data_IF_501405771648
#
_entry.id   IF_501405771648
#
_cell.length_a   1.000
_cell.length_b   1.000
_cell.length_c   1.000
_cell.angle_alpha   90.00
_cell.angle_beta   90.00
_cell.angle_gamma   90.00
#
_symmetry.space_group_name_H-M   'P 1'
#
loop_
_entity.id
_entity.type
_entity.pdbx_description
1 polymer ?
#
# COMPACT_ATOMS: atom_id res chain seq x y z
N UNK A 1 19.58 -11.76 -15.21
CA UNK A 1 17.85 -11.59 -15.31
C UNK A 1 17.04 -12.19 -13.80
N UNK A 2 16.88 -10.91 -13.38
CA UNK A 2 16.22 -10.87 -12.28
C UNK A 2 14.73 -10.91 -12.56
N UNK A 3 13.73 -11.14 -11.31
CA UNK A 3 12.63 -10.77 -11.52
C UNK A 3 11.85 -10.09 -10.16
N UNK A 4 11.55 -8.96 -10.47
CA UNK A 4 11.04 -7.99 -9.29
C UNK A 4 9.69 -8.66 -9.62
N UNK A 5 8.85 -8.66 -8.60
CA UNK A 5 7.38 -8.90 -8.37
C UNK A 5 6.52 -7.86 -7.72
N UNK A 6 5.69 -7.06 -7.76
CA UNK A 6 5.10 -6.26 -7.59
C UNK A 6 3.54 -7.18 -7.37
N UNK A 7 2.47 -6.75 -6.23
CA UNK A 7 1.59 -7.00 -5.70
C UNK A 7 0.71 -6.19 -5.97
N UNK A 8 -0.01 -5.68 -6.99
CA UNK A 8 -1.43 -4.79 -6.92
C UNK A 8 -2.11 -4.45 -5.73
N UNK A 9 -2.35 -3.83 -5.37
CA UNK A 9 -3.62 -3.27 -4.27
C UNK A 9 -5.17 -3.19 -5.13
N UNK A 10 -6.17 -3.26 -5.02
CA UNK A 10 -7.13 -2.65 -5.25
C UNK A 10 -8.20 -2.33 -4.04
N UNK A 11 -9.45 -1.98 -4.06
CA UNK A 11 -10.42 -2.06 -2.74
C UNK A 11 -12.04 -1.00 -4.23
N UNK A 12 -12.73 -1.29 -4.05
CA UNK A 12 -14.02 -1.18 -4.21
C UNK A 12 -14.06 -0.90 -6.02
N UNK A 13 -13.06 -1.54 -6.71
CA UNK A 13 -12.87 -1.79 -7.78
C UNK A 13 -12.17 -0.53 -8.80
N UNK A 14 -11.16 0.20 -7.54
CA UNK A 14 -9.96 1.12 -8.34
C UNK A 14 -8.49 0.53 -7.36
N UNK A 15 -7.76 0.47 -8.40
CA UNK A 15 -6.37 0.52 -7.88
C UNK A 15 -6.12 1.42 -6.69
N UNK A 16 -5.28 1.08 -5.77
CA UNK A 16 -4.57 2.17 -4.99
C UNK A 16 -3.55 3.11 -5.65
N UNK A 17 -3.32 4.21 -5.01
CA UNK A 17 -2.36 4.64 -6.16
C UNK A 17 -0.69 4.27 -5.57
N UNK A 18 -1.00 3.78 -4.52
CA UNK A 18 0.59 3.02 -4.06
C UNK A 18 1.38 2.39 -4.82
N UNK A 19 -0.12 0.85 -6.07
CA UNK A 19 0.74 0.25 -6.74
C UNK A 19 1.37 0.99 -7.70
N UNK A 20 1.33 1.93 -8.26
CA UNK A 20 2.04 2.90 -9.26
C UNK A 20 3.66 3.23 -8.45
N UNK A 21 3.10 3.39 -7.39
CA UNK A 21 4.45 4.30 -6.29
C UNK A 21 5.67 2.57 -6.62
N UNK A 22 5.00 1.49 -6.31
CA UNK A 22 5.36 0.29 -6.26
C UNK A 22 6.51 -0.50 -7.56
N UNK A 23 5.66 0.37 -8.74
CA UNK A 23 6.13 0.04 -9.99
C UNK A 23 7.23 0.84 -10.34
N UNK A 24 7.62 1.92 -9.48
CA UNK A 24 8.45 2.97 -9.51
C UNK A 24 9.58 2.48 -8.65
N UNK A 25 9.37 1.77 -7.13
CA UNK A 25 10.55 1.29 -6.61
C UNK A 25 11.21 0.06 -7.48
N UNK A 26 10.38 -0.45 -7.87
CA UNK A 26 10.29 -1.82 -9.06
C UNK A 26 11.48 -1.95 -9.84
N UNK A 27 11.49 -0.50 -10.95
CA UNK A 27 12.54 0.13 -11.61
C UNK A 27 13.50 0.89 -11.20
N UNK A 28 13.86 1.21 -10.13
CA UNK A 28 14.62 1.54 -9.24
C UNK A 28 15.75 0.05 -8.66
N UNK A 29 14.93 -0.75 -8.38
CA UNK A 29 15.98 -1.93 -8.37
C UNK A 29 16.13 -2.66 -9.34
N UNK A 30 15.86 -2.48 -10.63
CA UNK A 30 16.80 -2.68 -11.91
C UNK A 30 17.92 -2.89 -11.99
N UNK A 31 19.03 -4.15 -11.73
CA UNK A 31 20.29 -4.44 -11.90
C UNK A 31 20.80 -4.12 -13.05
N UNK A 32 20.42 -4.00 -13.96
CA UNK A 32 19.97 -4.49 -15.83
C UNK A 32 18.76 -4.92 -16.49
N UNK A 33 19.02 -4.13 -18.17
CA UNK A 33 18.11 -4.18 -18.60
C UNK A 33 17.13 -5.78 -18.93
N UNK A 34 17.59 -6.49 -18.38
CA UNK A 34 17.36 -8.13 -18.25
C UNK A 34 16.53 -8.33 -17.16
N UNK A 35 16.83 -7.50 -16.31
CA UNK A 35 15.79 -7.30 -15.10
C UNK A 35 14.44 -7.06 -15.52
N UNK A 36 13.40 -7.75 -15.43
CA UNK A 36 11.92 -7.89 -15.04
C UNK A 36 10.92 -7.01 -13.68
N UNK A 37 10.24 -6.24 -14.10
CA UNK A 37 9.28 -6.13 -13.71
C UNK A 37 7.76 -6.81 -13.96
N UNK A 38 7.28 -7.71 -12.87
CA UNK A 38 6.05 -8.21 -13.41
C UNK A 38 4.77 -7.60 -12.28
N UNK A 39 3.60 -7.28 -12.53
CA UNK A 39 2.86 -6.91 -11.83
C UNK A 39 1.68 -7.79 -11.32
N UNK A 40 1.71 -8.66 -10.72
CA UNK A 40 0.35 -9.08 -10.37
C UNK A 40 -1.13 -8.72 -9.32
N UNK A 41 -1.96 -9.00 -10.20
CA UNK A 41 -3.56 -8.74 -9.58
C UNK A 41 -4.35 -9.51 -9.36
N UNK A 42 -4.93 -9.59 -8.17
CA UNK A 42 -5.41 -10.58 -7.40
C UNK A 42 -6.75 -10.40 -7.27
N UNK A 43 -7.82 -11.01 -7.93
CA UNK A 43 -9.65 -10.97 -7.73
C UNK A 43 -10.31 -11.05 -8.35
N UNK A 44 -11.49 -11.17 -8.80
CA UNK A 44 -12.82 -11.88 -9.26
C UNK A 44 -12.76 -10.99 -10.71
N UNK A 45 -12.38 -9.97 -10.66
CA UNK A 45 -12.08 -9.01 -11.94
C UNK A 45 -10.70 -8.56 -12.03
N UNK A 46 -9.82 -9.16 -11.78
CA UNK A 46 -8.17 -8.95 -11.97
C UNK A 46 -7.61 -8.28 -13.32
N UNK A 47 -8.83 -8.93 -14.63
CA UNK A 47 -8.78 -8.30 -15.97
C UNK A 47 -8.59 -6.49 -16.08
N UNK A 48 -9.45 -6.52 -15.24
CA UNK A 48 -10.36 -4.51 -15.14
C UNK A 48 -9.54 -4.14 -15.35
N UNK A 49 -7.92 -4.20 -14.25
CA UNK A 49 -6.97 -3.57 -14.05
C UNK A 49 -5.84 -3.42 -15.32
N UNK A 50 -5.98 -4.50 -16.42
CA UNK A 50 -4.87 -4.77 -16.88
C UNK A 50 -4.58 -3.44 -17.64
N UNK A 51 -5.56 -2.28 -17.89
CA UNK A 51 -5.30 -1.15 -19.31
C UNK A 51 -4.82 -0.16 -17.62
N UNK A 52 -5.03 0.04 -16.79
CA UNK A 52 -4.46 0.83 -15.76
C UNK A 52 -2.74 0.61 -15.32
N UNK A 53 -2.92 -0.75 -15.41
CA UNK A 53 -1.41 -1.24 -15.44
C UNK A 53 -0.66 -1.28 -16.47
N UNK A 54 -0.51 -1.05 -17.68
CA UNK A 54 -0.28 -0.53 -18.93
C UNK A 54 0.62 0.64 -18.61
N UNK A 55 1.42 0.68 -17.67
CA UNK A 55 2.51 2.24 -17.35
C UNK A 55 3.95 1.52 -18.10
N UNK A 56 4.81 3.16 -17.98
CA UNK A 56 5.76 2.20 -18.06
C UNK A 56 6.71 1.78 -16.93
N UNK A 57 7.59 1.16 -17.29
CA UNK A 57 8.22 0.34 -16.33
C UNK A 57 8.15 -1.35 -15.76
N UNK A 58 6.81 -1.55 -16.61
CA UNK A 58 6.21 -3.06 -16.18
C UNK A 58 6.31 -3.87 -17.68
N UNK A 59 6.90 -4.73 -17.41
CA UNK A 59 7.63 -6.06 -18.63
C UNK A 59 6.00 -6.55 -18.41
N UNK A 60 5.84 -6.94 -17.63
CA UNK A 60 4.57 -8.58 -17.44
C UNK A 60 3.32 -7.69 -16.22
N UNK A 61 2.32 -8.29 -16.69
CA UNK A 61 1.11 -8.31 -16.11
C UNK A 61 0.35 -9.88 -16.02
N UNK A 62 0.18 -9.88 -14.76
CA UNK A 62 -0.58 -11.08 -14.14
C UNK A 62 -1.57 -11.07 -13.83
N UNK A 63 -2.75 -11.49 -14.13
CA UNK A 63 -4.06 -11.78 -14.14
C UNK A 63 -3.97 -12.96 -13.08
N UNK A 64 -4.81 -12.56 -11.96
CA UNK A 64 -5.12 -13.99 -10.99
C UNK A 64 -6.46 -14.05 -10.65
N UNK A 65 -7.03 -14.87 -11.60
CA UNK A 65 -8.04 -14.67 -11.11
C UNK A 65 -8.68 -15.82 -9.63
N UNK A 66 -8.97 -14.84 -8.69
CA UNK A 66 -9.48 -15.40 -7.59
C UNK A 66 -10.81 -15.33 -7.42
N UNK A 67 -11.46 -16.20 -6.51
CA UNK A 67 -13.08 -15.83 -5.95
C UNK A 67 -13.77 -14.98 -4.90
N UNK A 68 -12.76 -14.17 -4.95
CA UNK A 68 -12.77 -12.48 -4.11
C UNK A 68 -12.77 -11.43 -4.55
N UNK A 69 -14.08 -10.63 -4.51
CA UNK A 69 -14.10 -9.10 -5.14
C UNK A 69 -13.12 -8.12 -4.26
N UNK A 70 -12.98 -8.58 -2.55
CA UNK A 70 -11.90 -7.54 -2.13
C UNK A 70 -11.18 -8.59 -1.44
N UNK A 71 -9.63 -7.98 -0.85
CA UNK A 71 -8.71 -8.51 0.11
C UNK A 71 -9.14 -9.70 0.44
N UNK A 72 -9.17 -11.06 0.87
CA UNK A 72 -8.94 -12.11 1.95
C UNK A 72 -7.61 -12.21 1.91
N UNK A 73 -6.89 -12.38 3.57
CA UNK A 73 -5.79 -12.91 3.95
C UNK A 73 -5.24 -14.29 3.36
N UNK A 74 -6.00 -15.52 3.71
CA UNK A 74 -5.90 -16.39 3.20
C UNK A 74 -5.94 -16.46 1.72
N UNK A 75 -6.60 -16.18 0.84
CA UNK A 75 -6.45 -16.15 -0.47
C UNK A 75 -5.08 -15.62 -1.04
N UNK A 76 -4.70 -14.06 -0.62
CA UNK A 76 -3.43 -13.09 -1.14
C UNK A 76 -2.29 -14.24 -0.75
N UNK A 77 -2.26 -14.87 0.72
CA UNK A 77 -0.73 -15.28 1.16
C UNK A 77 -0.72 -17.28 0.04
N UNK A 78 -2.21 -17.51 -0.43
CA UNK A 78 -1.31 -18.62 -1.04
C UNK A 78 -1.50 -17.56 -2.29
N UNK A 79 -1.88 -17.30 -3.34
CA UNK A 79 -1.82 -16.37 -4.13
C UNK A 79 -0.12 -16.14 -4.37
N UNK A 80 0.27 -15.07 -3.41
CA UNK A 80 1.47 -14.54 -3.56
C UNK A 80 2.11 -15.59 -3.62
N UNK A 81 2.24 -16.84 -2.72
CA UNK A 81 3.26 -17.67 -2.41
C UNK A 81 3.33 -18.55 -4.10
N UNK A 82 2.18 -18.82 -4.43
CA UNK A 82 2.16 -19.55 -6.16
C UNK A 82 3.05 -18.93 -7.04
N UNK A 83 2.81 -17.91 -6.83
CA UNK A 83 3.43 -17.08 -8.11
C UNK A 83 5.01 -16.63 -7.52
N UNK A 84 5.66 -16.23 -6.14
CA UNK A 84 6.80 -16.46 -6.13
C UNK A 84 7.51 -17.81 -6.37
N UNK A 85 6.18 -18.74 -6.17
CA UNK A 85 6.94 -20.73 -6.73
C UNK A 85 6.99 -20.36 -8.13
N UNK A 86 6.18 -20.15 -8.78
CA UNK A 86 6.30 -19.68 -10.25
C UNK A 86 7.58 -19.20 -10.74
N UNK A 87 7.44 -17.50 -10.42
CA UNK A 87 8.54 -16.99 -10.92
C UNK A 87 9.68 -16.74 -10.11
N UNK A 88 9.90 -17.21 -9.11
CA UNK A 88 11.30 -16.87 -8.35
C UNK A 88 11.67 -15.65 -8.52
N UNK A 89 10.89 -14.63 -8.19
CA UNK A 89 11.62 -13.43 -8.00
C UNK A 89 13.13 -12.90 -6.96
N UNK A 90 13.44 -12.21 -6.98
CA UNK A 90 14.85 -11.86 -5.96
C UNK A 90 14.07 -10.96 -4.99
N UNK A 91 13.07 -10.05 -5.17
CA UNK A 91 12.47 -9.26 -4.47
C UNK A 91 11.08 -9.15 -4.76
N UNK A 92 9.94 -9.18 -3.90
CA UNK A 92 8.46 -9.09 -3.42
C UNK A 92 7.91 -7.48 -3.45
N UNK A 93 7.19 -6.90 -3.98
CA UNK A 93 7.27 -5.34 -3.48
C UNK A 93 5.79 -5.42 -2.81
N UNK A 94 4.91 -4.94 -2.07
CA UNK A 94 3.73 -5.13 -0.90
C UNK A 94 3.52 -4.01 -0.50
N UNK A 95 2.55 -3.08 -0.79
CA UNK A 95 2.29 -1.69 -0.12
C UNK A 95 2.33 -1.80 1.66
N UNK A 96 2.68 -1.00 1.90
CA UNK A 96 2.35 -1.23 3.76
C UNK A 96 1.13 -0.32 3.94
N UNK A 97 -0.40 -1.36 4.07
CA UNK A 97 -1.12 -1.44 3.64
C UNK A 97 -1.95 -2.53 5.10
N UNK A 98 -3.13 -2.33 5.68
CA UNK A 98 -3.66 -3.45 6.55
C UNK A 98 -4.07 -4.45 5.57
N UNK A 99 -4.07 -4.17 4.12
CA UNK A 99 -4.37 -5.84 4.07
C UNK A 99 -3.13 -6.49 3.75
N UNK A 100 -2.75 -5.55 3.15
CA UNK A 100 -0.81 -6.52 3.24
C UNK A 100 -0.18 -6.89 4.69
N UNK A 101 -0.81 -6.07 5.48
CA UNK A 101 0.32 -6.57 7.25
C UNK A 101 -1.10 -8.04 7.25
N UNK A 102 -2.00 -8.19 6.87
CA UNK A 102 -2.80 -9.52 7.30
C UNK A 102 -1.94 -10.81 6.77
N UNK A 103 -0.90 -10.54 5.77
CA UNK A 103 -0.48 -11.44 5.48
C UNK A 103 0.92 -11.63 4.76
N UNK A 104 1.39 -10.58 4.68
CA UNK A 104 3.38 -10.48 4.14
C UNK A 104 4.20 -11.29 4.97
N UNK A 105 3.97 -11.12 6.96
CA UNK A 105 4.92 -11.12 7.86
C UNK A 105 4.89 -13.26 7.77
N UNK A 106 3.28 -13.17 7.67
CA UNK A 106 2.77 -15.09 7.80
C UNK A 106 4.04 -15.62 6.27
N UNK A 107 3.70 -15.10 5.20
CA UNK A 107 4.19 -15.68 4.20
C UNK A 107 5.70 -15.60 3.92
N UNK A 108 6.32 -14.60 4.48
CA UNK A 108 7.88 -13.96 4.41
C UNK A 108 8.46 -15.56 5.44
N UNK A 109 7.78 -14.90 6.78
CA UNK A 109 7.74 -16.36 7.78
C UNK A 109 7.98 -17.95 7.90
N UNK A 110 6.97 -18.41 6.87
CA UNK A 110 6.52 -19.52 6.62
C UNK A 110 7.92 -19.90 5.67
N UNK A 111 8.03 -19.34 4.56
CA UNK A 111 9.03 -19.75 3.52
C UNK A 111 10.58 -19.19 4.01
N UNK A 112 11.10 -18.78 5.13
CA UNK A 112 12.29 -18.29 5.31
C UNK A 112 12.53 -17.03 4.30
N UNK A 113 11.72 -16.19 4.03
CA UNK A 113 12.67 -14.48 3.22
C UNK A 113 12.67 -14.07 3.95
N UNK A 114 13.86 -13.00 3.10
CA UNK A 114 14.34 -11.51 4.00
C UNK A 114 12.78 -10.97 3.87
N UNK A 115 12.71 -10.00 5.14
CA UNK A 115 11.18 -9.21 5.37
C UNK A 115 11.80 -8.20 5.83
N UNK A 116 11.02 -6.83 5.46
CA UNK A 116 11.36 -5.55 6.01
C UNK A 116 9.90 -4.79 5.62
N UNK A 117 9.77 -4.12 6.99
CA UNK A 117 8.55 -3.44 6.81
C UNK A 117 8.22 -1.86 6.68
N UNK A 118 7.15 -1.35 6.10
CA UNK A 118 6.96 0.76 6.29
C UNK A 118 8.49 1.29 5.64
N UNK A 119 8.89 0.09 5.00
CA UNK A 119 10.06 0.83 3.81
C UNK A 119 9.77 1.99 2.77
N UNK A 120 10.65 2.94 3.04
CA UNK A 120 10.33 4.09 2.95
C UNK A 120 11.96 4.52 1.62
N UNK A 121 12.95 3.62 1.74
CA UNK A 121 13.96 3.91 0.76
C UNK A 121 14.31 2.18 0.33
N UNK A 122 14.64 1.70 -0.27
CA UNK A 122 15.18 0.77 -1.14
C UNK A 122 16.32 1.12 -2.19
N UNK A 123 17.09 0.12 -1.98
CA UNK A 123 18.49 0.24 -3.20
C UNK A 123 19.67 -0.46 -2.90
N UNK A 124 20.32 -0.42 -3.98
CA UNK A 124 21.56 -1.67 -3.26
C UNK A 124 22.83 -1.00 -3.41
N UNK A 125 23.50 -1.00 -2.36
CA UNK A 125 24.36 -0.81 -1.91
C UNK A 125 25.99 -1.95 -2.07
N UNK A 126 26.55 -1.23 -3.38
CA UNK A 126 27.37 -2.70 -4.11
C UNK A 126 26.59 -3.70 -4.43
N UNK A 127 26.53 -4.62 -4.01
CA UNK A 127 25.81 -5.95 -4.77
C UNK A 127 24.39 -5.98 -3.54
N UNK A 128 24.44 -5.79 -2.23
CA UNK A 128 23.79 -5.83 -1.05
C UNK A 128 22.37 -4.94 -1.23
N UNK A 129 21.30 -5.66 -1.39
CA UNK A 129 19.83 -5.34 -1.12
C UNK A 129 19.56 -4.45 0.30
N UNK A 130 19.62 -3.38 0.52
CA UNK A 130 19.26 -2.75 1.68
C UNK A 130 17.96 -1.86 1.04
N UNK A 131 17.25 -1.74 2.96
CA UNK A 131 15.94 -1.29 2.95
C UNK A 131 16.20 -0.42 3.48
N UNK A 132 15.70 0.62 3.82
CA UNK A 132 15.68 1.88 5.00
C UNK A 132 14.26 1.94 5.32
N UNK A 133 13.79 2.26 6.82
CA UNK A 133 12.80 1.98 7.45
C UNK A 133 12.66 2.98 8.41
N UNK A 134 11.52 3.50 9.38
CA UNK A 134 11.59 4.11 10.66
C UNK A 134 11.74 3.06 11.88
N UNK A 135 12.26 3.30 12.71
CA UNK A 135 12.56 2.75 14.32
C UNK A 135 12.09 3.85 15.12
N UNK A 136 11.49 3.25 16.14
CA UNK A 136 11.57 3.78 17.64
C UNK A 136 10.38 5.23 17.16
N UNK A 137 9.40 4.55 16.90
CA UNK A 137 8.10 5.74 16.47
C UNK A 137 8.17 7.03 15.63
N UNK A 138 9.58 6.53 14.25
CA UNK A 138 10.51 7.43 13.71
C UNK A 138 11.11 8.14 13.81
N UNK A 139 11.52 8.16 14.94
CA UNK A 139 13.03 8.95 15.40
C UNK A 139 13.83 8.27 15.18
N UNK A 140 14.30 7.42 14.63
CA UNK A 140 14.99 7.07 14.03
C UNK A 140 15.35 6.35 12.23
N UNK A 141 16.09 6.48 11.52
CA UNK A 141 15.98 5.43 10.19
C UNK A 141 16.88 4.45 10.68
N UNK A 142 16.19 3.02 10.30
CA UNK A 142 17.16 1.85 10.84
C UNK A 142 17.16 1.50 8.90
N UNK A 143 18.64 1.13 8.21
CA UNK A 143 18.84 -0.12 7.43
C UNK A 143 18.91 -1.61 7.62
N UNK A 144 18.73 -2.14 7.32
CA UNK A 144 18.09 -3.70 6.95
C UNK A 144 18.94 -3.96 5.94
N UNK A 145 19.57 -5.14 6.20
CA UNK A 145 20.21 -5.56 4.88
C UNK A 145 19.86 -7.39 5.25
N UNK A 146 19.86 -7.85 4.15
CA UNK A 146 19.39 -9.80 4.18
C UNK A 146 20.42 -10.71 3.65
N UNK A 147 21.14 -10.58 4.37
CA UNK A 147 22.87 -11.67 3.99
C UNK A 147 21.63 -13.14 3.92
N UNK A 148 22.16 -14.03 2.99
CA UNK A 148 21.87 -14.71 2.88
C UNK A 148 20.47 -15.03 2.03
N UNK A 149 19.85 -14.34 1.73
CA UNK A 149 18.65 -14.23 1.32
C UNK A 149 18.42 -14.23 0.09
N UNK A 150 17.81 -15.04 -0.67
CA UNK A 150 18.13 -15.16 -2.27
C UNK A 150 16.42 -14.30 -2.47
N UNK A 151 15.41 -14.56 -1.88
CA UNK A 151 14.31 -13.88 -2.07
C UNK A 151 13.60 -12.73 -0.93
N UNK A 152 13.63 -11.53 -1.36
CA UNK A 152 13.37 -10.48 -0.06
C UNK A 152 11.76 -9.76 -0.36
N UNK A 153 10.89 -9.64 0.69
CA UNK A 153 9.52 -9.33 0.94
C UNK A 153 9.43 -8.04 1.80
N UNK A 154 9.09 -7.16 1.03
CA UNK A 154 8.49 -5.87 1.44
C UNK A 154 7.56 -5.24 1.55
N UNK A 155 7.13 -4.31 2.46
CA UNK A 155 6.21 -3.39 2.47
C UNK A 155 6.35 -2.13 2.43
N UNK A 156 6.29 -1.56 1.20
CA UNK A 156 6.45 -0.16 1.07
C UNK A 156 5.49 1.04 1.38
N UNK A 157 5.83 2.09 2.22
CA UNK A 157 5.17 3.21 2.65
C UNK A 157 4.45 4.32 1.29
N UNK A 158 3.23 4.59 1.55
CA UNK A 158 2.67 4.82 0.68
C UNK A 158 3.16 6.16 0.37
N UNK A 159 3.04 7.69 -0.22
CA UNK A 159 3.58 8.41 -0.72
C UNK A 159 5.16 8.21 -0.70
N UNK A 160 5.70 7.77 -0.93
CA UNK A 160 7.17 7.73 -0.64
C UNK A 160 7.88 7.92 -2.02
N UNK A 161 7.75 7.02 -3.25
CA UNK A 161 8.00 6.94 -4.43
C UNK A 161 7.05 7.89 -5.62
N UNK A 162 7.44 8.40 -6.48
CA UNK A 162 6.93 9.14 -7.35
C UNK A 162 6.22 8.10 -8.27
N UNK A 163 4.92 7.97 -8.84
CA UNK A 163 4.73 7.36 -9.41
C UNK A 163 5.13 7.55 -11.43
N UNK A 164 5.23 6.85 -12.23
CA UNK A 164 5.95 6.74 -13.61
C UNK A 164 4.17 7.24 -14.84
N UNK A 165 4.45 8.40 -15.20
CA UNK A 165 3.42 9.05 -15.35
C UNK A 165 2.72 8.75 -17.40
N UNK A 166 3.82 7.85 -17.77
CA UNK A 166 4.02 7.17 -19.53
C UNK A 166 3.12 6.05 -19.13
N UNK A 167 2.74 5.76 -20.41
CA UNK A 167 1.90 4.50 -21.01
C UNK A 167 3.47 3.53 -21.44
N UNK A 168 2.92 2.43 -21.13
CA UNK A 168 3.74 0.97 -21.41
C UNK A 168 3.14 -0.24 -22.16
N UNK A 169 3.55 -1.00 -22.85
CA UNK A 169 3.06 -2.15 -23.15
C UNK A 169 3.81 -3.67 -22.69
N UNK A 170 3.18 -3.91 -21.61
CA UNK A 170 3.36 -4.98 -20.80
C UNK A 170 2.86 -6.12 -21.69
N UNK A 171 3.21 -6.99 -21.52
CA UNK A 171 2.53 -8.39 -21.85
C UNK A 171 1.53 -8.70 -20.36
N UNK A 172 0.49 -9.45 -21.13
CA UNK A 172 -0.48 -9.49 -20.24
C UNK A 172 -0.98 -11.24 -20.19
N UNK A 173 -0.78 -11.91 -19.26
CA UNK A 173 -0.76 -13.16 -19.03
C UNK A 173 -1.96 -13.54 -17.68
N UNK A 174 -2.45 -14.76 -17.98
CA UNK A 174 -3.30 -15.39 -16.50
C UNK A 174 -2.65 -16.32 -16.19
N UNK A 175 -2.89 -15.82 -14.44
CA UNK A 175 -2.01 -17.24 -13.48
C UNK A 175 -3.33 -17.46 -12.93
N UNK A 176 -3.21 -19.26 -13.34
CA UNK A 176 -4.15 -19.89 -12.75
C UNK A 176 -4.21 -20.12 -10.92
N UNK A 177 -4.83 -19.58 -10.18
CA UNK A 177 -4.59 -19.69 -8.32
C UNK A 177 -5.36 -21.05 -8.23
N UNK A 178 -4.75 -22.24 -7.82
CA UNK A 178 -5.25 -23.59 -6.96
C UNK A 178 -6.18 -22.76 -5.99
N UNK A 179 -7.21 -24.26 -6.28
CA UNK A 179 -8.28 -23.71 -5.21
C UNK A 179 -7.98 -23.15 -3.37
N UNK A 180 -8.22 -22.14 -3.06
CA UNK A 180 -7.88 -21.74 -2.01
C UNK A 180 -9.23 -22.25 -0.98
N UNK A 181 -9.04 -22.56 -0.32
CA UNK A 181 -9.86 -22.59 1.12
C UNK A 181 -9.98 -21.23 2.07
N UNK A 182 -10.71 -20.13 2.33
CA UNK A 182 -10.22 -19.11 2.97
C UNK A 182 -11.02 -19.07 4.15
N UNK A 183 -10.26 -18.72 5.28
CA UNK A 183 -11.04 -18.67 6.88
C UNK A 183 -12.40 -17.51 7.13
N UNK A 184 -12.04 -16.20 6.36
CA UNK A 184 -13.08 -15.07 6.72
C UNK A 184 -13.64 -15.11 4.79
N UNK A 185 -14.67 -14.43 4.77
CA UNK A 185 -15.84 -14.33 4.30
C UNK A 185 -15.91 -12.43 4.64
N UNK A 186 -15.78 -11.54 3.76
CA UNK A 186 -16.18 -10.55 3.07
C UNK A 186 -17.34 -10.20 3.09
N UNK A 187 -18.36 -9.84 3.79
CA UNK A 187 -19.93 -9.51 4.22
C UNK A 187 -20.44 -8.30 3.18
N UNK A 188 -20.04 -7.21 3.65
CA UNK A 188 -20.47 -6.17 3.19
C UNK A 188 -19.59 -4.83 3.42
N UNK A 189 -19.55 -3.80 3.13
CA UNK A 189 -18.61 -1.99 3.01
C UNK A 189 -20.08 -1.49 3.61
N UNK A 190 -19.22 -1.59 5.23
CA UNK A 190 -20.17 -0.21 5.62
C UNK A 190 -19.63 1.00 5.76
N UNK A 191 -20.02 1.80 4.90
CA UNK A 191 -19.56 3.36 5.05
C UNK A 191 -19.69 4.13 6.27
N UNK A 192 -18.41 4.48 6.49
CA UNK A 192 -18.64 5.32 8.13
C UNK A 192 -19.20 6.79 7.84
N UNK A 193 -19.78 7.36 8.07
CA UNK A 193 -19.98 8.98 7.83
C UNK A 193 -21.38 9.11 6.95
N UNK A 194 -22.61 8.97 7.98
CA UNK A 194 -23.92 9.16 7.23
C UNK A 194 -24.22 10.63 6.49
N UNK A 195 -24.43 10.28 4.97
CA UNK A 195 -24.69 10.97 4.24
C UNK A 195 -24.05 12.68 3.94
N UNK A 196 -23.87 13.24 5.43
CA UNK A 196 -23.31 14.61 4.88
C UNK A 196 -21.77 14.97 5.17
N UNK A 197 -21.01 14.24 5.54
CA UNK A 197 -19.52 14.11 6.21
C UNK A 197 -19.15 14.51 4.92
N UNK A 198 -17.80 15.03 5.09
CA UNK A 198 -16.85 15.36 3.55
C UNK A 198 -16.10 14.06 4.21
N UNK A 199 -15.61 13.50 3.20
CA UNK A 199 -14.41 12.71 2.83
C UNK A 199 -13.01 13.87 2.88
N UNK A 200 -12.41 13.98 3.87
CA UNK A 200 -10.94 14.96 3.66
C UNK A 200 -9.69 14.01 3.05
N UNK A 201 -9.76 13.12 2.52
CA UNK A 201 -8.79 12.42 1.80
C UNK A 201 -8.98 13.10 0.58
N UNK A 202 -10.25 13.75 0.05
CA UNK A 202 -10.08 14.62 -1.47
C UNK A 202 -10.55 16.31 -0.74
N UNK A 203 -9.85 16.44 0.32
CA UNK A 203 -9.94 18.19 0.46
C UNK A 203 -8.30 18.62 0.38
N UNK A 204 -7.96 19.40 -0.37
CA UNK A 204 -6.59 20.21 -0.69
C UNK A 204 -6.59 20.90 0.54
N UNK A 205 -7.32 21.43 1.62
CA UNK A 205 -6.71 22.07 2.37
C UNK A 205 -7.50 21.72 3.57
N UNK A 206 -6.31 21.38 5.11
CA UNK A 206 -7.37 21.19 6.13
C UNK A 206 -6.56 21.82 6.94
N UNK A 207 -7.93 22.29 7.89
CA UNK A 207 -7.27 22.83 9.44
C UNK A 207 -7.50 21.68 10.14
N UNK A 208 -6.45 21.45 10.87
CA UNK A 208 -6.90 20.19 12.10
C UNK A 208 -6.32 21.15 13.74
N UNK A 209 -7.27 20.90 14.70
CA UNK A 209 -7.50 21.10 16.12
C UNK A 209 -7.11 20.07 16.66
N UNK A 210 -6.10 20.15 17.73
CA UNK A 210 -5.88 19.15 18.63
C UNK A 210 -6.70 19.76 20.30
N UNK A 211 -6.24 19.06 21.41
CA UNK A 211 -6.85 19.04 22.87
C UNK A 211 -6.06 20.79 23.16
N UNK A 212 -5.03 21.46 22.50
CA UNK A 212 -4.51 22.53 22.80
C UNK A 212 -5.67 23.40 22.87
N UNK A 213 -6.50 23.24 21.94
CA UNK A 213 -7.98 24.27 22.07
C UNK A 213 -8.83 24.16 23.46
N UNK A 214 -8.07 24.02 24.28
CA UNK A 214 -8.77 23.09 25.83
C UNK A 214 -10.34 23.02 26.20
N UNK A 215 -11.88 23.58 25.11
CA UNK A 215 -12.57 23.15 25.82
C UNK A 215 -13.72 23.20 24.27
N UNK A 216 -14.78 21.89 24.17
CA UNK A 216 -15.13 22.14 23.26
C UNK A 216 -16.25 23.14 22.77
N UNK A 217 -16.39 24.55 23.29
CA UNK A 217 -17.05 25.64 23.69
C UNK A 217 -15.89 26.35 22.31
N UNK A 218 -14.73 25.73 22.19
CA UNK A 218 -13.81 26.25 21.31
C UNK A 218 -14.03 26.14 20.15
N UNK A 219 -14.18 24.67 19.91
CA UNK A 219 -14.40 24.17 18.45
C UNK A 219 -15.01 25.43 17.68
N UNK A 220 -16.40 26.01 18.08
CA UNK A 220 -16.88 26.93 17.14
C UNK A 220 -16.00 27.97 16.19
N UNK A 221 -15.19 28.59 17.47
CA UNK A 221 -14.15 29.68 16.86
C UNK A 221 -13.48 29.17 15.74
N UNK A 222 -12.97 27.84 15.72
CA UNK A 222 -11.68 27.30 14.57
C UNK A 222 -12.73 27.26 13.43
N UNK A 223 -13.71 26.40 13.55
CA UNK A 223 -14.89 26.10 12.42
C UNK A 223 -15.26 27.99 11.94
N UNK A 224 -15.59 28.55 12.86
CA UNK A 224 -15.28 29.93 11.68
C UNK A 224 -14.26 30.64 10.81
N UNK A 225 -13.16 30.48 11.75
CA UNK A 225 -11.43 30.81 11.31
C UNK A 225 -11.43 29.72 10.28
N UNK A 226 -11.60 28.57 10.37
CA UNK A 226 -11.51 26.87 9.12
C UNK A 226 -12.10 27.90 7.69
N UNK A 227 -13.68 28.27 7.92
CA UNK A 227 -14.52 28.61 6.76
C UNK A 227 -13.90 29.95 6.52
N UNK A 228 -13.50 30.74 7.31
CA UNK A 228 -12.66 32.21 6.49
C UNK A 228 -11.60 31.91 5.72
N UNK A 229 -10.68 30.61 6.24
CA UNK A 229 -9.23 30.18 5.77
C UNK A 229 -9.83 29.38 4.41
N UNK A 230 -11.26 29.38 4.21
CA UNK A 230 -10.88 28.45 3.29
C UNK A 230 -10.88 26.54 3.09
N UNK A 231 -10.55 26.31 4.39
CA UNK A 231 -9.99 25.08 4.73
C UNK A 231 -11.21 24.65 5.52
N UNK A 232 -10.87 22.97 5.48
CA UNK A 232 -11.84 22.09 5.79
C UNK A 232 -11.78 21.67 7.65
N UNK A 233 -12.27 22.10 8.51
CA UNK A 233 -12.16 21.71 9.76
C UNK A 233 -11.80 20.54 10.08
N UNK A 234 -10.54 20.04 10.83
CA UNK A 234 -10.49 18.73 10.83
C UNK A 234 -9.86 18.33 12.38
N UNK A 235 -9.63 17.00 13.05
CA UNK A 235 -9.14 17.07 14.13
C UNK A 235 -8.14 15.75 14.39
N UNK A 236 -7.60 15.91 15.50
CA UNK A 236 -6.66 14.53 16.11
C UNK A 236 -7.84 13.51 16.72
N UNK A 237 -7.51 12.12 16.94
CA UNK A 237 -7.78 11.31 17.27
C UNK A 237 -8.81 11.97 19.12
N UNK A 238 -7.67 12.86 19.92
CA UNK A 238 -8.57 12.93 21.45
C UNK A 238 -9.80 13.73 21.18
N UNK A 239 -9.57 14.52 20.52
CA UNK A 239 -10.71 15.42 19.77
C UNK A 239 -12.16 14.67 19.40
N UNK A 240 -11.47 13.54 18.58
CA UNK A 240 -12.85 12.97 17.93
C UNK A 240 -13.38 11.29 19.16
N UNK A 241 -12.26 10.92 19.89
CA UNK A 241 -12.82 10.41 20.78
C UNK A 241 -13.44 11.12 22.00
N UNK A 242 -13.56 12.19 22.30
CA UNK A 242 -14.08 13.18 23.12
C UNK A 242 -15.45 13.91 22.63
N UNK A 243 -16.05 13.06 21.35
CA UNK A 243 -17.01 13.52 20.09
C UNK A 243 -17.01 14.80 20.09
N UNK A 244 -16.17 15.65 19.86
CA UNK A 244 -15.82 17.18 19.33
C UNK A 244 -16.10 17.51 18.44
N UNK A 245 -15.80 16.41 17.28
CA UNK A 245 -15.99 16.25 16.08
C UNK A 245 -16.33 14.61 15.52
N UNK A 246 -16.80 14.62 14.08
CA UNK A 246 -17.49 13.12 14.60
C UNK A 246 -15.71 12.46 13.71
N UNK A 247 -15.74 10.79 13.89
CA UNK A 247 -14.35 10.43 13.45
C UNK A 247 -13.68 10.31 11.79
N UNK A 248 -14.91 10.74 11.01
CA UNK A 248 -14.69 11.06 9.95
C UNK A 248 -13.88 12.51 9.56
N UNK A 249 -13.29 13.19 10.87
CA UNK A 249 -12.92 14.49 10.20
C UNK A 249 -11.43 14.25 11.17
N UNK A 250 -11.08 12.81 11.66
CA UNK A 250 -9.99 12.11 12.38
C UNK A 250 -9.07 12.64 11.14
N UNK A 251 -7.54 13.17 11.36
CA UNK A 251 -6.43 13.17 10.54
C UNK A 251 -5.10 12.61 11.46
N UNK A 252 -5.11 11.31 10.99
CA UNK A 252 -3.83 11.00 11.31
C UNK A 252 -2.42 11.98 11.28
N UNK A 253 -1.80 12.11 12.63
CA UNK A 253 -0.51 13.36 12.17
C UNK A 253 0.60 11.94 11.97
N UNK A 254 0.69 11.70 11.30
CA UNK A 254 2.12 11.31 10.81
C UNK A 254 2.84 12.65 11.10
N UNK A 255 3.80 12.13 11.41
CA UNK A 255 5.56 13.10 11.86
C UNK A 255 6.15 12.88 10.39
N UNK A 256 5.81 13.14 9.10
CA UNK A 256 6.68 13.17 8.24
C UNK A 256 8.20 14.56 8.51
N UNK A 257 8.66 13.93 8.81
CA UNK A 257 9.83 15.05 8.54
C UNK A 257 10.46 14.86 7.20
#
# INVERSE_FOLDING_TARGET
MSTILVIAEHRRNELRPVTFELISAAQGLKKSSDDKVTVAVIGSQAETYTAALSVSGVDEILTVPAPVSEFDPDVYEAAVTALIDAKKPSVVLLPHSVDSLGYAATLASKAGYGFATDVFIVEYQGSDLVATRGGYNQKVNVEVDFPGKSIVVMTIRASVFKPLESSGSPTVNNFDLPAVHSRSQNKDFVEQGGGNDIDITTVDFIMSIGRGIGEETNVEQFRELAETAGATLCCSRPIADAGWLPKSRQVEIRQSR
#
